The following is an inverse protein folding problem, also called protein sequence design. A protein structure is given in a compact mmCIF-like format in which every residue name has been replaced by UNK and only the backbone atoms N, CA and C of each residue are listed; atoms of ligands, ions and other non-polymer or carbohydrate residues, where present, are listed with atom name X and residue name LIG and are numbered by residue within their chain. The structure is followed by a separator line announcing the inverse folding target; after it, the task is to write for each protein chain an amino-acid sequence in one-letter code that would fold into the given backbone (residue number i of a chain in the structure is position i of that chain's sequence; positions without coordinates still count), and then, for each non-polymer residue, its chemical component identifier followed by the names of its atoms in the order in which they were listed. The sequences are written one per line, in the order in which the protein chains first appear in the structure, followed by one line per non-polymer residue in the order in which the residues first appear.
data_IF_053752599768
#
_entry.id   IF_053752599768
#
_cell.length_a   1.000
_cell.length_b   1.000
_cell.length_c   1.000
_cell.angle_alpha   90.00
_cell.angle_beta   90.00
_cell.angle_gamma   90.00
#
_symmetry.space_group_name_H-M   'P 1'
#
loop_
_entity.id
_entity.type
_entity.pdbx_description
1 polymer ?
#
# COMPACT_ATOMS: atom_id res chain seq x y z
N UNK A 1 11.09 0.49 18.95
CA UNK A 1 11.16 2.01 17.98
C UNK A 1 12.22 2.87 18.18
N UNK A 2 12.94 3.32 19.91
CA UNK A 2 13.86 3.89 20.49
C UNK A 2 14.92 4.06 19.49
N UNK A 3 15.62 2.96 19.44
CA UNK A 3 16.88 2.84 18.61
C UNK A 3 16.50 3.30 17.25
N UNK A 4 15.33 3.02 16.34
CA UNK A 4 15.09 3.74 14.81
C UNK A 4 15.42 5.25 15.20
N UNK A 5 14.34 5.58 16.17
CA UNK A 5 14.85 7.33 15.92
C UNK A 5 15.83 7.69 16.60
N UNK A 6 16.99 7.19 17.47
CA UNK A 6 18.11 7.72 18.06
C UNK A 6 19.18 7.25 16.29
N UNK A 7 18.89 6.19 14.98
CA UNK A 7 19.19 6.44 14.16
C UNK A 7 18.92 7.55 12.90
N UNK A 8 17.48 7.92 13.08
CA UNK A 8 17.12 8.32 12.37
C UNK A 8 15.88 9.79 12.79
N UNK A 9 16.21 10.65 13.43
CA UNK A 9 15.13 11.49 14.20
C UNK A 9 13.94 11.60 13.15
N UNK A 10 13.09 11.60 13.75
CA UNK A 10 11.32 12.17 12.73
C UNK A 10 10.75 11.35 12.15
N UNK A 11 11.77 9.82 12.31
CA UNK A 11 11.66 8.76 11.24
C UNK A 11 9.92 8.42 11.23
N UNK A 12 9.31 8.56 10.25
CA UNK A 12 8.21 7.82 10.43
C UNK A 12 7.98 6.28 9.52
N UNK A 13 6.92 5.64 10.50
CA UNK A 13 7.00 4.02 10.40
C UNK A 13 5.86 3.88 9.85
N UNK A 14 5.69 3.03 8.61
CA UNK A 14 4.75 2.66 8.14
C UNK A 14 4.75 1.48 7.96
N UNK A 15 4.08 0.35 7.68
CA UNK A 15 3.88 -1.04 8.08
C UNK A 15 2.41 -2.10 7.54
N UNK A 16 2.84 -2.82 6.89
CA UNK A 16 2.23 -3.40 5.94
C UNK A 16 2.61 -5.17 6.33
N UNK A 17 1.48 -6.43 6.37
CA UNK A 17 1.79 -7.49 6.89
C UNK A 17 1.11 -8.39 6.12
N UNK A 18 1.02 -8.70 4.97
CA UNK A 18 0.55 -10.08 4.00
C UNK A 18 0.06 -10.96 4.92
N UNK A 19 -1.16 -11.36 4.61
CA UNK A 19 -1.92 -12.68 5.55
C UNK A 19 -2.81 -13.42 4.60
N UNK A 20 -2.55 -14.60 4.19
CA UNK A 20 -3.15 -15.12 3.27
C UNK A 20 -4.41 -15.52 3.88
N UNK A 21 -4.32 -16.30 5.19
CA UNK A 21 -5.51 -16.68 5.71
C UNK A 21 -6.48 -15.50 6.22
N UNK A 22 -6.43 -14.16 5.87
CA UNK A 22 -7.24 -13.20 6.35
C UNK A 22 -8.08 -12.52 5.63
N UNK A 23 -8.25 -11.33 5.03
CA UNK A 23 -9.44 -11.20 4.33
C UNK A 23 -8.48 -10.90 3.07
N UNK A 24 -9.56 -11.23 1.50
CA UNK A 24 -8.27 -10.35 0.58
C UNK A 24 -7.32 -9.21 0.15
N UNK A 25 -8.30 -8.16 0.58
CA UNK A 25 -7.53 -7.42 0.64
C UNK A 25 -6.18 -7.18 1.94
N UNK A 26 -5.74 -7.90 2.66
CA UNK A 26 -4.61 -8.94 3.41
C UNK A 26 -3.58 -9.37 2.74
N UNK A 27 -3.73 -10.05 1.64
CA UNK A 27 -3.04 -10.56 0.80
C UNK A 27 -2.56 -9.81 -0.60
N UNK A 28 -3.44 -9.13 -0.93
CA UNK A 28 -3.40 -8.40 -2.59
C UNK A 28 -2.30 -7.48 -1.93
N UNK A 29 -1.67 -6.57 -3.55
CA UNK A 29 -0.92 -5.77 -3.50
C UNK A 29 -1.80 -4.12 -3.89
N UNK A 30 -3.20 -4.40 -3.71
CA UNK A 30 -4.75 -3.31 -3.83
C UNK A 30 -4.43 -3.11 -2.07
N UNK A 31 -3.93 -4.78 -1.79
CA UNK A 31 -4.16 -4.64 -0.33
C UNK A 31 -3.54 -3.40 0.62
N UNK A 32 -2.43 -3.77 0.31
CA UNK A 32 -0.74 -3.34 0.72
C UNK A 32 -1.20 -1.80 0.55
N UNK A 33 -1.17 -1.46 -1.07
CA UNK A 33 -1.41 0.42 -0.92
C UNK A 33 -2.45 0.96 -0.23
N UNK A 34 -3.12 0.54 -0.39
CA UNK A 34 -4.47 1.09 0.76
C UNK A 34 -3.96 1.12 2.03
N UNK A 35 -3.69 0.21 2.62
CA UNK A 35 -2.72 0.67 4.10
C UNK A 35 -1.78 1.30 3.96
N UNK A 36 -1.11 1.51 2.73
CA UNK A 36 0.40 2.85 3.24
C UNK A 36 -0.44 3.79 2.77
N UNK A 37 -1.53 3.85 2.23
CA UNK A 37 -2.74 5.22 1.88
C UNK A 37 -3.30 5.58 2.88
N UNK A 38 -3.79 5.16 4.00
CA UNK A 38 -4.07 4.91 5.19
C UNK A 38 -3.47 5.58 5.89
N UNK A 39 -2.29 4.76 6.07
CA UNK A 39 -1.17 4.99 7.37
C UNK A 39 -0.72 6.70 6.84
N UNK A 40 -0.48 7.13 5.95
CA UNK A 40 0.16 8.38 5.41
C UNK A 40 -0.87 9.46 5.71
N UNK A 41 -2.12 9.33 5.74
CA UNK A 41 -3.51 9.93 5.76
C UNK A 41 -3.57 10.55 7.01
N UNK A 42 -3.27 8.91 7.73
CA UNK A 42 -3.53 9.42 9.10
C UNK A 42 -2.00 9.85 9.73
N UNK A 43 -0.75 9.91 9.36
CA UNK A 43 0.19 10.40 9.79
C UNK A 43 -0.14 12.80 9.25
N UNK A 44 -0.41 12.84 8.46
CA UNK A 44 -0.68 14.53 8.02
C UNK A 44 -1.60 14.29 7.23
N UNK A 45 -2.73 14.41 7.71
CA UNK A 45 -4.29 14.85 7.06
C UNK A 45 -4.28 15.55 6.40
N UNK A 46 -3.60 16.85 6.86
CA UNK A 46 -4.21 18.79 6.55
C UNK A 46 -2.87 18.42 4.94
N UNK A 47 -1.86 18.17 4.86
CA UNK A 47 -1.73 18.15 3.90
C UNK A 47 -2.19 17.51 2.85
N UNK A 48 -2.38 16.15 3.15
CA UNK A 48 -3.20 15.10 2.57
C UNK A 48 -4.31 15.62 1.74
N UNK A 49 -5.63 16.14 2.48
CA UNK A 49 -6.22 16.98 1.74
C UNK A 49 -6.77 18.37 1.02
N UNK A 50 -5.50 18.67 0.88
CA UNK A 50 -5.39 19.38 0.33
C UNK A 50 -4.25 19.27 -1.36
N UNK A 51 -4.34 17.85 -1.16
CA UNK A 51 -3.44 17.30 -2.76
C UNK A 51 -4.22 16.46 -2.87
N UNK A 52 -5.05 15.52 -2.43
CA UNK A 52 -6.18 15.08 -3.07
C UNK A 52 -7.40 16.00 -3.75
N UNK A 53 -7.73 17.57 -3.41
CA UNK A 53 -8.28 18.63 -3.83
C UNK A 53 -7.40 19.02 -4.99
N UNK A 54 -6.10 18.97 -4.87
CA UNK A 54 -5.28 19.36 -6.42
C UNK A 54 -5.45 18.19 -7.23
N UNK A 55 -6.04 16.92 -7.38
CA UNK A 55 -5.63 16.36 -8.63
C UNK A 55 -7.31 15.87 -8.64
N UNK A 56 -8.18 16.36 -9.85
CA UNK A 56 -9.18 16.28 -9.99
C UNK A 56 -9.90 14.96 -10.61
N UNK A 57 -9.28 13.99 -10.55
CA UNK A 57 -9.13 12.53 -10.86
C UNK A 57 -9.70 12.13 -9.76
N UNK A 58 -8.80 12.29 -8.48
CA UNK A 58 -9.13 11.50 -7.01
C UNK A 58 -9.94 12.46 -6.58
N UNK A 59 -10.57 13.67 -6.70
CA UNK A 59 -11.30 14.11 -5.91
C UNK A 59 -12.77 13.39 -6.22
N UNK A 60 -13.02 12.95 -7.58
CA UNK A 60 -14.06 12.46 -7.93
C UNK A 60 -14.19 11.08 -7.47
N UNK A 61 -13.22 10.69 -6.78
CA UNK A 61 -12.93 8.86 -6.39
C UNK A 61 -13.63 8.56 -4.82
N UNK A 62 -15.20 7.91 -4.73
CA UNK A 62 -16.15 8.38 -3.37
C UNK A 62 -16.27 6.57 -2.92
N UNK A 63 -15.81 5.78 -3.84
CA UNK A 63 -15.79 4.24 -3.19
C UNK A 63 -14.61 3.66 -3.34
N UNK A 64 -14.26 2.93 -2.28
CA UNK A 64 -13.15 1.42 -2.87
C UNK A 64 -12.58 1.30 -4.73
N UNK A 65 -13.78 0.90 -4.96
CA UNK A 65 -13.80 0.53 -6.40
C UNK A 65 -13.38 1.57 -7.39
N UNK A 66 -13.36 2.88 -7.33
CA UNK A 66 -12.96 3.81 -8.20
C UNK A 66 -11.05 4.11 -8.10
N UNK A 67 -10.72 3.14 -7.04
CA UNK A 67 -9.48 3.33 -6.91
C UNK A 67 -8.87 2.18 -7.61
N UNK A 68 -8.08 2.24 -8.57
CA UNK A 68 -7.32 1.01 -8.93
C UNK A 68 -5.60 0.90 -8.72
N UNK A 69 -4.98 -0.11 -9.15
CA UNK A 69 -3.60 -0.13 -8.72
C UNK A 69 -2.53 0.92 -8.72
N UNK A 70 -2.88 1.81 -9.78
CA UNK A 70 -2.28 2.49 -10.89
C UNK A 70 -2.73 4.27 -9.67
N UNK A 71 -3.53 4.59 -9.39
CA UNK A 71 -4.21 5.29 -8.75
C UNK A 71 -3.51 5.28 -7.43
N UNK A 72 -3.71 4.66 -6.63
CA UNK A 72 -3.08 4.07 -5.31
C UNK A 72 -1.22 4.38 -5.46
N UNK A 73 -0.98 3.59 -6.32
CA UNK A 73 0.89 3.80 -6.67
C UNK A 73 0.74 5.09 -6.49
N UNK A 74 0.31 5.75 -7.65
CA UNK A 74 0.80 7.27 -7.91
C UNK A 74 0.21 7.97 -6.79
N UNK A 75 -0.62 7.93 -5.92
CA UNK A 75 -1.26 8.96 -4.65
C UNK A 75 0.32 8.48 -3.42
N UNK A 76 0.50 7.43 -3.45
CA UNK A 76 1.39 6.59 -2.14
C UNK A 76 2.39 7.46 -2.72
N UNK A 77 3.24 7.04 -3.98
CA UNK A 77 4.80 7.84 -4.16
C UNK A 77 4.69 9.02 -4.55
N UNK A 78 3.49 10.25 -4.50
CA UNK A 78 3.31 11.52 -4.44
C UNK A 78 3.17 11.84 -2.70
N UNK A 79 2.00 11.21 -1.72
CA UNK A 79 2.37 11.53 -0.40
C UNK A 79 3.72 11.09 0.38
N UNK A 80 4.87 10.47 -0.39
CA UNK A 80 6.14 10.00 0.16
C UNK A 80 7.13 10.87 -0.15
N UNK A 81 6.95 11.39 -1.71
CA UNK A 81 8.00 12.45 -1.97
C UNK A 81 7.71 13.89 -1.75
N UNK A 82 6.30 14.20 -0.60
CA UNK A 82 6.18 15.50 -0.70
C UNK A 82 7.14 15.90 1.20
N UNK A 83 7.11 14.19 1.69
CA UNK A 83 7.53 14.12 2.83
C UNK A 83 8.86 14.58 3.50
N UNK A 84 9.37 15.71 4.11
CA UNK A 84 10.33 16.45 4.66
C UNK A 84 10.92 15.20 5.45
N UNK A 85 10.40 14.41 5.51
CA UNK A 85 10.25 13.40 7.20
C UNK A 85 10.87 12.68 6.05
N UNK A 86 12.00 11.88 6.96
CA UNK A 86 12.52 10.28 6.47
C UNK A 86 11.31 9.21 6.78
N UNK A 87 11.05 7.87 5.65
CA UNK A 87 9.97 7.04 6.22
C UNK A 87 10.56 5.74 6.45
N UNK A 88 10.23 4.71 6.79
CA UNK A 88 10.76 3.54 7.52
C UNK A 88 9.80 2.78 7.27
N UNK A 89 10.00 1.69 6.18
CA UNK A 89 8.60 0.68 5.55
C UNK A 89 9.19 -0.73 6.58
N UNK A 90 8.22 -1.12 6.90
CA UNK A 90 8.36 -2.51 7.47
C UNK A 90 7.47 -3.33 6.63
N UNK A 91 7.78 -4.28 5.99
CA UNK A 91 7.25 -5.25 5.33
C UNK A 91 7.31 -6.66 5.48
N UNK A 92 6.33 -7.42 5.59
CA UNK A 92 6.24 -8.96 6.13
C UNK A 92 5.61 -10.00 5.38
N UNK A 93 5.84 -11.19 5.12
CA UNK A 93 4.97 -12.09 4.71
C UNK A 93 4.87 -12.10 3.08
N UNK A 94 5.54 -11.41 2.47
CA UNK A 94 5.67 -11.19 1.18
C UNK A 94 5.38 -11.95 0.17
N UNK A 95 5.60 -13.67 0.77
CA UNK A 95 5.42 -14.57 -0.31
C UNK A 95 3.93 -15.43 -0.01
N UNK A 96 3.33 -14.39 0.70
CA UNK A 96 2.03 -14.73 0.73
C UNK A 96 0.96 -13.47 0.00
N UNK A 97 1.59 -12.76 -0.79
CA UNK A 97 1.11 -11.88 -1.72
C UNK A 97 0.52 -12.98 -2.70
N UNK A 98 -0.79 -12.27 -2.73
CA UNK A 98 -1.78 -13.21 -3.94
C UNK A 98 -2.07 -12.23 -4.96
N UNK A 99 -2.26 -12.44 -6.19
CA UNK A 99 -3.00 -11.61 -7.39
C UNK A 99 -5.21 -11.39 -6.97
N UNK A 100 -5.37 -11.02 -8.05
CA UNK A 100 -7.08 -10.40 -7.61
C UNK A 100 -7.63 -12.19 -7.79
N UNK A 101 -7.09 -12.94 -8.28
CA UNK A 101 -8.22 -14.18 -8.52
C UNK A 101 -7.66 -15.15 -7.52
N UNK A 102 -7.13 -14.74 -6.35
CA UNK A 102 -6.62 -15.57 -5.65
C UNK A 102 -4.94 -16.68 -6.00
N UNK A 103 -4.40 -16.44 -7.05
CA UNK A 103 -3.33 -17.42 -6.99
C UNK A 103 -2.04 -16.56 -6.78
N UNK A 104 -0.97 -17.36 -6.65
CA UNK A 104 0.53 -16.97 -6.71
C UNK A 104 0.72 -16.23 -8.14
N UNK A 105 1.45 -14.52 -7.77
CA UNK A 105 1.69 -14.24 -9.20
C UNK A 105 2.84 -15.03 -10.43
N UNK A 106 3.49 -15.57 -9.68
CA UNK A 106 4.98 -16.51 -9.99
C UNK A 106 4.71 -17.95 -9.90
N UNK A 107 3.36 -18.41 -9.59
CA UNK A 107 3.20 -19.85 -9.55
C UNK A 107 2.94 -19.96 -11.11
N UNK A 108 3.39 -20.64 -11.79
CA UNK A 108 3.12 -21.22 -13.22
C UNK A 108 2.52 -22.40 -12.81
N UNK A 109 0.96 -22.78 -13.48
CA UNK A 109 0.13 -23.31 -13.53
C UNK A 109 0.73 -24.76 -14.40
N UNK A 110 1.81 -25.31 -14.04
CA UNK A 110 2.02 -26.77 -14.44
C UNK A 110 0.45 -27.92 -14.69
N UNK A 111 0.49 -27.24 -16.15
CA UNK A 111 -1.30 -28.07 -16.62
C UNK A 111 -0.31 -29.42 -16.78
N UNK A 112 -1.21 -30.36 -15.68
CA UNK A 112 -1.47 -31.75 -15.87
C UNK A 112 -1.85 -31.98 -17.20
N UNK A 113 -0.99 -32.32 -18.22
CA UNK A 113 -1.69 -32.69 -19.51
C UNK A 113 -1.44 -34.40 -19.22
N UNK A 114 -2.19 -34.39 -18.57
CA UNK A 114 -2.44 -36.26 -18.61
C UNK A 114 -3.66 -36.68 -19.75
N UNK A 115 -2.97 -37.00 -21.58
CA UNK A 115 -4.31 -37.56 -22.20
C UNK A 115 -3.00 -38.41 -23.09
#
# INVERSE_FOLDING_TARGET
MHSLQQWQPDVQILAHFFWKVGSPMQSSFKGFLCSLAYQLFALDKRNVIGRLQKHPDWSRKAGPGDWDNNDLQSLVTSLLGLSAKPFCLFIDGLDELMDDDGNKPYECDCVTNQT
#
